data_IF_221515637109
#
_entry.id   IF_221515637109
#
_cell.length_a   1.000
_cell.length_b   1.000
_cell.length_c   1.000
_cell.angle_alpha   90.00
_cell.angle_beta   90.00
_cell.angle_gamma   90.00
#
_symmetry.space_group_name_H-M   'P 1'
#
loop_
_entity.id
_entity.type
_entity.pdbx_description
1 polymer ?
#
# COMPACT_ATOMS: atom_id res chain seq x y z
N UNK A 1 5.34 14.13 -17.18
CA UNK A 1 4.63 14.12 -16.43
C UNK A 1 3.43 14.92 -16.56
N UNK A 2 2.46 15.08 -15.41
CA UNK A 2 1.47 16.31 -15.60
C UNK A 2 2.19 17.85 -15.10
N UNK A 3 1.59 18.53 -15.91
CA UNK A 3 2.33 20.04 -16.02
C UNK A 3 1.80 20.46 -14.05
N UNK A 4 2.52 21.21 -13.80
CA UNK A 4 2.06 22.41 -12.21
C UNK A 4 1.36 21.22 -11.25
N UNK A 5 2.10 20.52 -11.22
CA UNK A 5 1.85 19.57 -10.02
C UNK A 5 2.69 20.24 -8.61
N UNK A 6 1.97 19.74 -7.60
CA UNK A 6 2.29 20.73 -6.21
C UNK A 6 2.86 19.42 -5.26
N UNK A 7 3.52 19.71 -4.37
CA UNK A 7 3.80 18.78 -2.98
C UNK A 7 2.79 19.50 -2.00
N UNK A 8 2.55 19.07 -1.02
CA UNK A 8 1.43 19.25 -0.08
C UNK A 8 2.51 20.73 0.93
N UNK A 9 3.37 20.91 0.39
CA UNK A 9 4.07 22.29 0.87
C UNK A 9 3.95 23.53 0.14
N UNK A 10 3.73 23.00 -1.09
CA UNK A 10 3.46 24.52 -1.87
C UNK A 10 4.58 24.03 -3.48
N UNK A 11 5.91 23.36 -2.82
CA UNK A 11 6.91 23.40 -4.32
C UNK A 11 5.90 22.77 -5.30
N UNK A 12 6.87 22.45 -6.36
CA UNK A 12 6.41 22.10 -7.66
C UNK A 12 6.83 20.69 -7.32
N UNK A 13 6.34 19.53 -7.95
CA UNK A 13 6.66 18.37 -8.07
C UNK A 13 7.37 18.30 -9.78
N UNK A 14 8.59 18.07 -9.69
CA UNK A 14 9.37 17.75 -11.26
C UNK A 14 9.78 16.15 -11.35
N UNK A 15 9.95 16.43 -12.79
CA UNK A 15 10.91 15.36 -13.41
C UNK A 15 12.13 15.07 -12.41
N UNK A 16 12.57 16.14 -11.88
CA UNK A 16 13.90 15.63 -10.99
C UNK A 16 13.56 14.99 -9.60
N UNK A 17 11.84 15.14 -8.80
CA UNK A 17 11.90 14.28 -7.65
C UNK A 17 11.69 12.91 -8.50
N UNK A 18 11.38 12.52 -9.44
CA UNK A 18 11.37 11.24 -9.77
C UNK A 18 12.62 10.56 -9.80
N UNK A 19 13.70 11.35 -10.27
CA UNK A 19 15.20 10.97 -10.73
C UNK A 19 15.90 10.88 -9.53
N UNK A 20 15.36 11.47 -8.77
CA UNK A 20 16.29 12.16 -6.82
C UNK A 20 15.07 10.44 -6.67
N UNK A 21 14.45 9.93 -6.77
CA UNK A 21 13.42 8.98 -5.86
C UNK A 21 13.81 7.61 -6.37
N UNK A 22 14.47 7.27 -7.60
CA UNK A 22 15.48 6.10 -8.09
C UNK A 22 16.84 6.13 -7.38
N UNK A 23 17.51 7.25 -7.86
CA UNK A 23 18.82 6.91 -6.96
C UNK A 23 18.64 6.96 -5.74
N UNK A 24 17.59 7.51 -5.03
CA UNK A 24 17.43 7.62 -3.27
C UNK A 24 17.21 6.04 -3.03
N UNK A 25 16.02 5.52 -3.45
CA UNK A 25 15.96 4.07 -3.34
C UNK A 25 17.57 3.16 -3.58
N UNK A 26 17.96 3.47 -4.82
CA UNK A 26 19.26 2.82 -4.64
C UNK A 26 20.04 2.71 -3.52
N UNK A 27 20.33 3.77 -2.78
CA UNK A 27 20.91 3.64 -1.11
C UNK A 27 20.24 3.26 0.07
N UNK A 28 19.24 3.44 -0.30
CA UNK A 28 17.84 3.38 1.01
C UNK A 28 16.92 2.67 0.27
N UNK A 29 17.06 1.34 -0.26
CA UNK A 29 15.96 0.31 -0.49
C UNK A 29 14.60 0.61 0.62
N UNK A 30 13.44 0.82 0.28
CA UNK A 30 12.10 1.43 0.95
C UNK A 30 11.52 -0.13 1.31
N UNK A 31 10.88 -0.10 2.52
CA UNK A 31 9.83 -1.22 2.83
C UNK A 31 9.23 -1.79 1.82
N UNK A 32 8.37 -1.16 1.69
CA UNK A 32 7.23 -1.33 0.31
C UNK A 32 7.61 -0.30 -1.17
N UNK A 33 7.54 -0.27 -2.15
CA UNK A 33 7.31 0.24 -3.38
C UNK A 33 9.08 0.37 -4.01
N UNK A 34 9.57 -0.29 -3.26
CA UNK A 34 10.94 -0.56 -3.96
C UNK A 34 11.69 -1.00 -5.06
N UNK A 35 12.68 -0.64 -5.31
CA UNK A 35 12.71 -1.15 -7.31
C UNK A 35 13.55 -1.89 -6.97
N UNK A 36 13.78 -2.77 -6.12
CA UNK A 36 15.07 -3.74 -5.86
C UNK A 36 14.00 -5.80 -6.51
N UNK A 37 14.40 -6.48 -7.25
CA UNK A 37 14.18 -7.35 -7.48
C UNK A 37 15.18 -8.40 -7.40
N UNK A 38 14.97 -9.78 -6.43
CA UNK A 38 16.00 -11.05 -6.21
C UNK A 38 17.32 -10.00 -5.60
N UNK A 39 17.00 -9.21 -4.44
CA UNK A 39 18.13 -8.42 -3.99
C UNK A 39 19.06 -7.49 -4.99
N UNK A 40 18.83 -7.31 -6.28
CA UNK A 40 19.09 -6.43 -7.41
C UNK A 40 18.50 -5.45 -7.30
N UNK A 41 19.11 -4.06 -7.45
CA UNK A 41 18.75 -2.93 -8.09
C UNK A 41 18.18 -2.43 -9.28
N UNK A 42 17.18 -2.55 -9.83
CA UNK A 42 16.56 -2.85 -11.42
C UNK A 42 17.12 -1.49 -12.08
N UNK A 43 17.24 -0.48 -11.82
CA UNK A 43 17.42 0.40 -12.20
C UNK A 43 19.15 0.65 -12.50
N UNK A 44 19.05 1.10 -14.35
CA UNK A 44 20.41 1.26 -14.54
C UNK A 44 20.94 2.71 -14.61
N UNK A 45 20.25 3.65 -15.13
CA UNK A 45 20.39 4.88 -15.45
C UNK A 45 19.07 5.84 -15.31
N UNK A 46 19.12 6.87 -14.94
CA UNK A 46 17.47 7.89 -14.48
C UNK A 46 18.13 8.94 -15.08
N UNK A 47 17.64 9.69 -16.01
CA UNK A 47 17.83 11.53 -16.38
C UNK A 47 16.50 12.26 -16.53
N UNK A 48 16.50 13.22 -16.64
CA UNK A 48 15.59 14.23 -16.77
C UNK A 48 15.79 15.10 -18.30
N UNK A 49 14.74 14.74 -19.25
CA UNK A 49 14.73 15.77 -20.14
C UNK A 49 13.51 16.65 -20.48
N UNK A 50 13.63 17.94 -19.64
CA UNK A 50 12.83 18.54 -19.64
C UNK A 50 11.26 18.10 -18.55
N UNK A 51 10.71 18.06 -19.07
CA UNK A 51 9.33 17.32 -17.92
C UNK A 51 8.95 15.76 -18.22
N UNK A 52 10.23 15.47 -18.92
CA UNK A 52 10.23 13.72 -19.18
C UNK A 52 11.17 13.03 -18.47
N UNK A 53 11.24 12.00 -17.44
CA UNK A 53 12.11 11.07 -17.20
C UNK A 53 11.89 9.39 -17.83
N UNK A 54 13.18 9.69 -18.03
CA UNK A 54 13.83 7.98 -18.76
C UNK A 54 14.38 7.67 -17.83
N UNK A 55 13.79 6.10 -17.81
CA UNK A 55 14.73 4.88 -17.26
C UNK A 55 14.96 4.16 -17.96
N UNK A 56 16.48 3.74 -17.65
CA UNK A 56 16.85 2.72 -18.39
C UNK A 56 17.05 1.48 -17.14
N UNK A 57 16.51 -0.04 -17.50
CA UNK A 57 16.78 -0.80 -16.49
C UNK A 57 17.97 -2.13 -17.21
N UNK A 58 18.32 -2.52 -16.22
CA UNK A 58 19.38 -3.37 -16.11
C UNK A 58 18.90 -4.33 -16.85
N UNK A 59 17.77 -5.40 -16.79
CA UNK A 59 17.55 -6.33 -17.67
C UNK A 59 15.96 -5.92 -18.32
N UNK A 60 15.74 -6.63 -19.37
CA UNK A 60 13.95 -7.06 -19.58
C UNK A 60 13.41 -7.72 -18.59
N UNK A 61 12.45 -6.92 -17.77
CA UNK A 61 11.66 -8.10 -17.11
C UNK A 61 10.15 -6.94 -17.35
N UNK A 62 8.98 -7.93 -17.38
CA UNK A 62 7.87 -7.42 -16.96
C UNK A 62 7.31 -6.94 -16.01
N UNK A 63 8.11 -7.52 -14.35
CA UNK A 63 8.24 -6.84 -13.28
C UNK A 63 8.52 -5.26 -13.38
N UNK A 64 9.70 -4.62 -14.14
CA UNK A 64 10.03 -3.77 -13.99
C UNK A 64 8.92 -2.26 -14.03
N UNK A 65 7.48 -2.77 -15.06
CA UNK A 65 6.75 -1.86 -15.54
C UNK A 65 5.68 -1.84 -13.77
N UNK A 66 5.64 -2.77 -13.63
CA UNK A 66 4.86 -3.03 -12.17
C UNK A 66 5.45 -2.21 -11.29
N UNK A 67 6.80 -2.50 -10.83
CA UNK A 67 8.13 -1.28 -9.63
C UNK A 67 7.79 -0.03 -10.07
N UNK A 68 7.78 -0.01 -11.14
CA UNK A 68 8.12 1.34 -11.47
C UNK A 68 6.49 2.00 -11.39
N UNK A 69 5.36 1.41 -11.76
CA UNK A 69 3.81 2.02 -11.37
C UNK A 69 3.82 2.04 -9.45
N UNK A 70 4.57 1.53 -9.17
CA UNK A 70 4.35 1.02 -7.73
C UNK A 70 5.03 2.58 -7.00
N UNK A 71 5.80 2.62 -7.47
CA UNK A 71 7.19 3.22 -6.75
C UNK A 71 6.28 4.93 -6.40
N UNK A 72 6.68 5.19 -5.42
CA UNK A 72 6.29 6.14 -4.37
C UNK A 72 7.14 7.37 -5.01
N UNK A 73 7.13 8.51 -5.53
CA UNK A 73 8.11 9.86 -5.54
C UNK A 73 7.86 10.43 -4.04
N UNK A 74 9.07 10.68 -3.38
CA UNK A 74 9.46 11.46 -2.35
C UNK A 74 10.09 12.85 -3.15
N UNK A 75 9.48 14.03 -2.67
CA UNK A 75 10.31 15.21 -2.41
C UNK A 75 11.49 15.25 -2.20
N UNK A 76 12.33 15.46 -3.49
CA UNK A 76 13.72 15.88 -3.28
C UNK A 76 14.37 16.82 -2.31
N UNK A 77 14.12 18.51 -2.19
CA UNK A 77 13.87 19.14 -1.60
C UNK A 77 14.09 19.22 0.19
N UNK A 78 13.18 18.03 0.42
CA UNK A 78 13.32 17.37 1.88
C UNK A 78 14.52 15.65 1.95
N UNK A 79 14.36 15.09 0.78
CA UNK A 79 15.12 14.19 1.56
C UNK A 79 16.40 13.79 0.91
N UNK A 80 16.80 15.40 0.01
CA UNK A 80 18.06 14.78 -0.25
C UNK A 80 19.07 15.10 1.04
N UNK A 81 18.81 15.36 1.87
CA UNK A 81 19.38 15.94 3.54
C UNK A 81 19.04 14.29 4.61
N UNK A 82 18.10 13.62 4.09
CA UNK A 82 17.99 12.86 4.78
C UNK A 82 18.85 11.12 4.65
N UNK A 83 19.63 11.04 5.42
CA UNK A 83 20.50 10.15 5.42
C UNK A 83 20.14 8.48 5.92
N UNK A 84 19.31 8.72 7.14
CA UNK A 84 18.50 7.32 7.61
C UNK A 84 17.01 7.51 7.89
N UNK A 85 16.79 6.89 6.47
CA UNK A 85 14.94 7.40 6.58
C UNK A 85 14.42 6.77 7.30
N UNK A 86 14.51 5.45 8.14
CA UNK A 86 13.68 4.73 8.94
C UNK A 86 13.81 5.68 10.72
N UNK A 87 14.55 6.44 10.55
CA UNK A 87 14.63 7.48 11.94
C UNK A 87 14.29 8.98 11.61
N UNK A 88 13.85 9.44 10.24
CA UNK A 88 13.52 10.46 9.77
C UNK A 88 11.86 10.67 10.54
N UNK A 89 11.74 11.51 11.26
CA UNK A 89 10.63 12.11 11.65
C UNK A 89 11.32 13.77 11.36
N UNK A 90 11.71 14.56 10.64
CA UNK A 90 11.96 16.16 10.59
C UNK A 90 10.74 16.80 10.16
N UNK A 91 10.73 18.06 10.03
CA UNK A 91 9.63 18.93 9.38
C UNK A 91 10.04 18.11 7.84
N UNK A 92 8.76 17.88 7.00
CA UNK A 92 8.18 17.58 5.97
C UNK A 92 8.12 16.27 5.60
N UNK A 93 8.28 15.00 6.42
CA UNK A 93 8.20 13.88 6.63
C UNK A 93 7.13 13.36 6.06
N UNK A 94 5.88 13.83 6.65
CA UNK A 94 4.46 13.86 5.92
C UNK A 94 4.06 14.29 4.11
N UNK A 95 5.20 15.22 4.03
CA UNK A 95 4.57 15.78 2.80
C UNK A 95 4.43 15.18 1.41
N UNK A 96 3.34 15.06 1.23
CA UNK A 96 2.76 13.84 -0.08
C UNK A 96 2.35 14.91 -1.34
N UNK A 97 1.95 14.53 -2.45
CA UNK A 97 1.54 15.43 -3.52
C UNK A 97 -0.16 14.40 -3.85
N UNK A 98 -0.38 13.75 -2.84
CA UNK A 98 -1.51 12.94 -3.02
C UNK A 98 -3.17 13.70 -2.36
N UNK A 99 -4.42 13.09 -2.85
CA UNK A 99 -5.85 13.80 -2.65
C UNK A 99 -5.70 14.72 -1.03
N UNK A 100 -5.39 13.88 0.08
CA UNK A 100 -5.53 14.54 1.00
C UNK A 100 -4.19 14.79 1.99
N UNK A 101 -4.08 15.77 2.74
CA UNK A 101 -3.02 15.66 3.38
C UNK A 101 -2.73 15.91 4.65
N UNK A 102 -2.41 15.08 5.64
CA UNK A 102 -2.24 14.77 7.03
C UNK A 102 -2.41 16.29 7.69
N UNK A 103 -3.38 16.16 9.15
CA UNK A 103 -3.45 17.69 9.34
C UNK A 103 -2.82 17.20 11.05
N UNK A 104 -3.71 16.28 11.30
CA UNK A 104 -3.31 15.63 13.16
C UNK A 104 -3.28 13.94 12.73
N UNK A 105 -2.63 13.94 14.08
CA UNK A 105 -2.14 12.05 14.39
C UNK A 105 -1.91 12.55 15.98
N UNK A 106 -2.69 11.36 16.07
CA UNK A 106 -2.76 10.96 17.72
C UNK A 106 -2.06 9.62 17.87
N UNK A 107 -0.64 9.43 17.79
CA UNK A 107 0.03 7.74 17.97
C UNK A 107 -0.55 7.18 19.24
N UNK A 108 -1.16 7.63 20.46
CA UNK A 108 -1.35 7.12 21.91
C UNK A 108 -3.13 6.42 21.53
N UNK A 109 -3.32 7.43 20.70
CA UNK A 109 -5.06 6.67 20.19
C UNK A 109 -4.91 5.93 18.56
N UNK A 110 -4.06 5.49 17.97
CA UNK A 110 -4.01 5.59 16.55
C UNK A 110 -5.32 6.33 15.60
N UNK A 111 -5.34 7.12 15.86
CA UNK A 111 -6.19 8.50 15.06
C UNK A 111 -5.38 8.95 14.27
N UNK A 112 -5.85 9.55 13.24
CA UNK A 112 -5.53 10.47 12.19
C UNK A 112 -6.79 11.53 11.39
N UNK A 113 -6.54 12.69 11.27
CA UNK A 113 -6.82 13.10 10.33
C UNK A 113 -6.11 13.76 9.15
N UNK A 114 -6.88 13.49 8.01
CA UNK A 114 -6.67 13.94 6.45
C UNK A 114 -7.34 14.95 5.75
N UNK A 115 -6.99 15.59 5.47
CA UNK A 115 -7.87 17.24 5.17
C UNK A 115 -7.49 17.11 3.69
N UNK A 116 -8.37 17.61 2.88
CA UNK A 116 -8.92 17.38 1.30
C UNK A 116 -7.47 18.89 0.49
N UNK A 117 -6.96 18.07 -0.52
CA UNK A 117 -5.73 18.61 -1.16
C UNK A 117 -6.86 19.45 -2.07
N UNK A 118 -7.08 20.96 -2.03
CA UNK A 118 -7.54 21.58 -2.87
C UNK A 118 -6.67 21.64 -4.27
N UNK A 119 -5.38 21.11 -3.87
CA UNK A 119 -4.35 22.29 -5.38
C UNK A 119 -4.08 20.63 -6.16
N UNK A 120 -5.08 19.45 -5.92
CA UNK A 120 -4.54 18.22 -6.13
C UNK A 120 -5.15 17.78 -7.74
N UNK A 121 -3.98 17.98 -8.28
CA UNK A 121 -4.27 17.36 -9.99
C UNK A 121 -5.07 16.51 -10.33
N UNK A 122 -5.31 15.62 -9.70
CA UNK A 122 -6.21 14.66 -9.82
C UNK A 122 -7.75 14.86 -10.30
N UNK A 123 -8.85 13.67 -10.08
CA UNK A 123 -9.55 13.98 -9.69
C UNK A 123 -10.23 14.38 -8.32
N UNK A 124 -11.11 15.88 -8.40
CA UNK A 124 -11.85 16.10 -6.99
C UNK A 124 -12.27 15.16 -6.39
N UNK A 125 -11.15 15.14 -4.85
CA UNK A 125 -11.72 14.62 -3.90
C UNK A 125 -12.98 14.71 -3.43
N UNK A 126 -13.62 13.30 -3.27
CA UNK A 126 -15.10 13.37 -2.53
C UNK A 126 -15.43 13.75 -1.24
N UNK A 127 -14.99 13.29 -0.17
CA UNK A 127 -14.65 13.94 1.32
C UNK A 127 -13.78 15.46 1.35
N UNK A 128 -14.43 15.97 2.40
CA UNK A 128 -13.65 17.17 2.72
C UNK A 128 -12.74 16.55 3.55
N UNK A 129 -12.68 15.57 4.31
CA UNK A 129 -11.79 15.09 5.13
C UNK A 129 -12.13 13.84 5.31
N UNK A 130 -10.84 12.86 6.03
CA UNK A 130 -10.61 11.06 6.39
C UNK A 130 -10.37 11.09 7.30
N UNK A 131 -10.96 10.60 8.19
CA UNK A 131 -10.88 10.45 9.34
C UNK A 131 -10.42 8.62 9.80
N UNK A 132 -9.50 8.45 10.37
CA UNK A 132 -9.53 7.17 10.86
C UNK A 132 -9.60 7.55 12.45
N UNK A 133 -10.93 6.41 12.64
CA UNK A 133 -11.18 6.74 14.20
C UNK A 133 -11.43 5.33 14.64
N UNK A 134 -10.55 5.09 15.77
CA UNK A 134 -10.28 3.79 16.51
C UNK A 134 -11.49 3.57 17.04
N UNK A 135 -11.88 2.37 16.65
CA UNK A 135 -13.30 1.99 17.88
C UNK A 135 -13.37 0.40 18.26
N UNK A 136 -13.49 0.18 19.24
CA UNK A 136 -13.58 -1.30 19.45
C UNK A 136 -14.59 -2.26 19.30
N UNK A 137 -15.66 -1.79 18.83
CA UNK A 137 -16.68 -2.61 17.56
C UNK A 137 -17.32 -1.80 16.36
N UNK A 138 -16.30 -2.22 14.91
CA UNK A 138 -16.87 -1.42 14.02
C UNK A 138 -17.91 -1.58 13.59
N UNK A 139 -18.60 -2.73 13.74
CA UNK A 139 -20.20 -2.73 12.87
C UNK A 139 -21.25 -1.59 13.89
N UNK A 140 -21.41 -2.02 15.57
CA UNK A 140 -21.71 -1.20 15.98
C UNK A 140 -21.89 0.69 15.98
N UNK A 141 -20.42 0.73 16.01
CA UNK A 141 -19.91 2.43 15.50
C UNK A 141 -20.56 2.32 14.41
N UNK A 142 -20.19 1.52 12.95
CA UNK A 142 -20.85 2.24 11.84
C UNK A 142 -22.70 2.15 11.77
N UNK A 143 -22.99 1.40 12.56
CA UNK A 143 -24.82 1.22 13.02
C UNK A 143 -25.16 2.66 13.42
N UNK A 144 -24.12 3.32 14.72
CA UNK A 144 -24.44 4.11 15.32
C UNK A 144 -24.26 5.59 14.53
N UNK A 145 -23.42 5.63 13.03
CA UNK A 145 -22.82 6.87 12.38
C UNK A 145 -21.99 7.42 13.04
N UNK A 146 -21.20 6.82 14.32
CA UNK A 146 -19.81 7.00 14.32
C UNK A 146 -18.53 7.07 13.28
N UNK A 147 -18.72 5.88 12.61
CA UNK A 147 -18.04 6.06 11.58
C UNK A 147 -18.71 5.57 10.17
N UNK A 148 -18.30 5.62 8.80
CA UNK A 148 -18.87 5.72 7.67
C UNK A 148 -18.54 4.72 6.80
N UNK A 149 -17.76 3.88 7.04
CA UNK A 149 -16.76 2.88 6.09
C UNK A 149 -16.35 1.89 7.08
N UNK A 150 -17.31 0.87 6.74
CA UNK A 150 -15.98 -0.66 7.52
C UNK A 150 -16.30 -2.00 6.65
N UNK A 151 -15.59 -2.70 7.56
CA UNK A 151 -16.05 -4.17 6.59
C UNK A 151 -16.67 -4.89 7.62
N UNK A 152 -18.00 -5.69 6.71
CA UNK A 152 -19.03 -6.67 7.58
C UNK A 152 -18.74 -7.76 7.37
N UNK A 153 -18.41 -8.32 8.57
CA UNK A 153 -18.66 -10.46 8.45
C UNK A 153 -19.61 -10.82 7.59
N UNK A 154 -18.97 -12.05 7.09
CA UNK A 154 -20.63 -12.75 6.06
C UNK A 154 -21.63 -12.56 6.86
N UNK A 155 -21.74 -13.48 8.15
CA UNK A 155 -22.79 -13.95 8.90
C UNK A 155 -23.58 -12.57 9.39
N UNK A 156 -23.02 -11.16 9.28
CA UNK A 156 -24.04 -10.30 9.72
C UNK A 156 -24.45 -9.77 8.41
N UNK A 157 -23.88 -10.13 7.63
CA UNK A 157 -24.20 -9.25 5.91
C UNK A 157 -25.09 -9.04 5.91
N UNK A 158 -26.54 -10.23 5.92
CA UNK A 158 -28.37 -10.11 5.98
C UNK A 158 -28.82 -8.99 6.82
N UNK A 159 -28.50 -8.03 7.60
CA UNK A 159 -28.69 -7.23 8.66
C UNK A 159 -28.48 -6.05 7.43
N UNK A 160 -27.67 -5.93 6.48
CA UNK A 160 -27.06 -4.63 6.35
C UNK A 160 -28.12 -4.84 4.28
N UNK A 161 -27.89 -5.95 3.58
CA UNK A 161 -28.38 -6.15 2.08
C UNK A 161 -29.54 -5.73 1.59
N UNK A 162 -30.56 -5.32 3.11
CA UNK A 162 -31.91 -5.16 2.07
C UNK A 162 -32.11 -3.93 2.99
N UNK A 163 -31.21 -2.32 3.78
CA UNK A 163 -31.87 -1.60 4.28
C UNK A 163 -31.29 -0.48 3.17
N UNK A 164 -31.64 0.55 2.58
CA UNK A 164 -31.33 1.61 1.74
C UNK A 164 -30.55 2.38 2.07
N UNK A 165 -30.08 2.63 3.31
CA UNK A 165 -29.30 3.08 3.64
C UNK A 165 -27.52 3.31 3.55
N UNK A 166 -27.82 1.46 3.35
CA UNK A 166 -26.28 1.08 3.51
C UNK A 166 -26.19 0.54 1.67
N UNK A 167 -24.83 0.74 1.22
CA UNK A 167 -24.23 0.38 -0.21
C UNK A 167 -23.13 -0.75 0.20
N UNK A 168 -22.99 -1.94 -0.14
CA UNK A 168 -22.35 -3.12 0.23
C UNK A 168 -21.46 -3.19 -1.23
N UNK A 169 -20.34 -2.71 -1.01
CA UNK A 169 -19.21 -2.75 -1.98
C UNK A 169 -18.68 -4.22 -1.64
N UNK A 170 -18.68 -5.17 -2.93
CA UNK A 170 -18.18 -6.82 -2.73
C UNK A 170 -16.79 -6.21 -3.41
N UNK A 171 -15.79 -6.51 -2.35
CA UNK A 171 -14.16 -6.77 -2.53
C UNK A 171 -14.28 -8.05 -2.82
N UNK A 172 -13.39 -8.42 -4.11
CA UNK A 172 -12.08 -9.43 -4.32
C UNK A 172 -10.99 -9.61 -3.49
N UNK A 173 -11.33 -10.33 -2.20
CA UNK A 173 -9.99 -10.46 -1.70
C UNK A 173 -8.59 -11.18 -2.47
N UNK A 174 -7.50 -10.10 -2.99
CA UNK A 174 -6.29 -10.37 -3.38
C UNK A 174 -5.18 -11.41 -3.10
N UNK A 175 -6.00 -12.13 -1.49
CA UNK A 175 -5.12 -12.90 -0.43
C UNK A 175 -5.51 -13.95 -0.88
N UNK A 176 -4.48 -14.59 -0.96
CA UNK A 176 -3.63 -16.17 -1.06
C UNK A 176 -3.44 -16.34 -0.21
N UNK A 177 -3.97 -17.81 0.53
CA UNK A 177 -3.42 -18.59 1.68
C UNK A 177 -2.50 -19.59 1.53
N UNK A 178 -1.63 -19.72 1.47
CA UNK A 178 -0.36 -20.79 0.78
C UNK A 178 0.27 -21.11 2.11
N UNK A 179 0.66 -22.65 2.29
CA UNK A 179 1.10 -23.59 2.92
C UNK A 179 2.58 -23.59 2.50
N UNK A 180 3.26 -23.57 3.17
CA UNK A 180 4.77 -23.72 2.65
C UNK A 180 5.76 -24.53 2.99
N UNK A 181 6.26 -25.85 2.97
CA UNK A 181 7.10 -26.32 3.88
C UNK A 181 8.53 -26.04 4.07
N UNK A 182 8.62 -25.99 5.26
CA UNK A 182 10.41 -25.43 5.75
C UNK A 182 11.34 -26.82 5.85
N UNK A 183 12.28 -26.40 4.81
CA UNK A 183 13.04 -27.34 4.20
C UNK A 183 14.25 -27.26 4.90
N UNK A 184 14.62 -26.00 5.83
CA UNK A 184 15.65 -26.18 6.42
C UNK A 184 15.69 -26.50 7.66
N UNK A 185 14.55 -26.18 8.33
CA UNK A 185 14.04 -26.95 9.46
C UNK A 185 13.88 -28.38 9.54
N UNK A 186 12.89 -29.01 8.49
CA UNK A 186 12.61 -30.36 8.95
C UNK A 186 13.22 -31.18 7.76
N UNK A 187 14.70 -31.68 7.69
CA UNK A 187 15.11 -32.19 6.46
C UNK A 187 14.57 -33.73 5.68
N UNK A 188 13.42 -34.13 6.30
CA UNK A 188 12.47 -34.88 6.03
C UNK A 188 12.13 -34.15 4.88
N UNK A 189 11.43 -33.02 4.82
CA UNK A 189 10.27 -32.47 3.91
C UNK A 189 11.20 -31.88 2.93
N UNK A 190 12.33 -32.36 2.66
CA UNK A 190 13.37 -32.69 1.30
C UNK A 190 13.05 -33.66 0.49
N UNK A 191 12.71 -34.37 0.75
CA UNK A 191 12.16 -35.50 -0.05
C UNK A 191 10.81 -35.21 -0.66
N UNK A 192 10.63 -35.66 -2.11
CA UNK A 192 9.38 -35.00 -2.70
C UNK A 192 8.41 -35.72 -2.30
N UNK A 193 8.35 -37.01 -2.12
CA UNK A 193 7.04 -37.78 -1.99
C UNK A 193 6.61 -37.83 -0.59
N UNK A 194 7.53 -37.43 0.44
CA UNK A 194 6.87 -36.88 1.81
C UNK A 194 6.02 -35.97 1.67
N UNK A 195 6.07 -34.68 0.63
CA UNK A 195 5.70 -33.62 0.40
C UNK A 195 4.50 -34.04 -0.21
N UNK A 196 4.45 -34.13 -1.43
CA UNK A 196 3.55 -35.23 -2.30
C UNK A 196 2.07 -35.88 -1.18
N UNK A 197 2.73 -36.80 -0.35
CA UNK A 197 2.02 -37.58 0.56
C UNK A 197 1.04 -36.95 1.49
N UNK A 198 1.93 -35.64 1.91
CA UNK A 198 1.38 -34.69 2.99
C UNK A 198 0.33 -33.68 2.34
N UNK A 199 0.70 -33.36 0.69
CA UNK A 199 -0.74 -32.62 0.25
C UNK A 199 -1.48 -33.27 -0.71
N UNK A 200 -1.28 -34.40 -0.36
CA UNK A 200 -2.57 -35.65 -0.87
C UNK A 200 -3.45 -35.97 0.64
N UNK A 201 -2.48 -35.82 1.53
CA UNK A 201 -3.67 -35.87 2.79
C UNK A 201 -4.19 -35.02 3.45
N UNK A 202 -4.27 -33.85 2.70
CA UNK A 202 -4.90 -32.06 2.67
C UNK A 202 -5.89 -32.03 2.05
N UNK A 203 -7.15 -32.60 2.80
CA UNK A 203 -8.93 -31.72 2.44
C UNK A 203 -8.58 -30.62 2.25
N UNK A 204 -8.81 -30.11 0.83
CA UNK A 204 -8.65 -28.33 0.57
C UNK A 204 -10.07 -28.03 0.90
N UNK A 205 -11.25 -28.97 0.16
CA UNK A 205 -12.26 -28.50 0.07
C UNK A 205 -12.92 -28.52 1.95
N UNK A 206 -12.78 -29.03 2.34
CA UNK A 206 -12.53 -29.08 3.82
C UNK A 206 -12.41 -27.79 4.47
N UNK A 207 -11.08 -27.43 3.79
CA UNK A 207 -10.53 -26.43 4.38
C UNK A 207 -10.94 -25.29 4.66
N UNK A 208 -11.12 -25.14 2.88
CA UNK A 208 -12.21 -23.73 2.15
C UNK A 208 -13.73 -24.04 3.04
N UNK A 209 -14.32 -25.04 3.07
CA UNK A 209 -16.03 -24.74 3.73
C UNK A 209 -15.65 -24.48 5.41
N UNK A 210 -14.96 -24.93 5.82
CA UNK A 210 -14.21 -24.54 7.43
C UNK A 210 -13.87 -23.25 7.29
N UNK A 211 -13.59 -22.64 6.68
CA UNK A 211 -12.69 -20.92 6.49
C UNK A 211 -13.55 -20.30 5.85
N UNK A 212 -14.46 -20.24 5.02
CA UNK A 212 -15.74 -19.81 5.05
C UNK A 212 -17.04 -19.91 5.90
N UNK A 213 -17.06 -20.93 6.78
CA UNK A 213 -17.86 -20.72 8.07
C UNK A 213 -17.07 -20.02 9.25
N UNK A 214 -15.98 -19.67 8.89
CA UNK A 214 -15.17 -18.85 10.25
C UNK A 214 -15.40 -17.38 10.03
N UNK A 215 -15.49 -17.29 8.34
CA UNK A 215 -15.83 -15.83 7.74
C UNK A 215 -17.43 -15.53 7.86
N UNK A 216 -18.44 -16.28 7.85
CA UNK A 216 -19.41 -16.37 8.36
C UNK A 216 -19.59 -15.55 9.63
#
# INVERSE_FOLDING_TARGET
>A
MVDGVKWHDGKDLTAEDVAFTVEYFKKHPPVRGGLMLNGKYLMDTVSVDGNKVIIHTVDYTPVALEKIGSMRIIPKHIWEKVDDPEKFSGEGDIVGSGPYKLVAYNSEQGSYKMEKNNEFWGLEPAATAIEWIPVSDKVLAFQNGEIDITIIPVDLLKNFENNKEFKIVKNFGLHNYRLYFNFDKVPALQDKDIRQAIAYAIDRKELIDNWKEAQV
#
